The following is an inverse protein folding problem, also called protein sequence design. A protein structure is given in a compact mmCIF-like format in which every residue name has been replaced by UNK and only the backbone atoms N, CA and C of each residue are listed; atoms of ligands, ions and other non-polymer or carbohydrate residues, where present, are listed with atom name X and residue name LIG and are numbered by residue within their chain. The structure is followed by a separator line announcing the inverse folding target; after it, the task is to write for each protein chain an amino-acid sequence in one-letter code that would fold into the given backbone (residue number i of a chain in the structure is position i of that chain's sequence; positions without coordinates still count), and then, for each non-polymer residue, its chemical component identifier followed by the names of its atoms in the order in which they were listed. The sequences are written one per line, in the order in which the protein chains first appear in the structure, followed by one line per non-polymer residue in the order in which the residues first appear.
data_IF_146097688145
#
_entry.id   IF_146097688145
#
_cell.length_a   1.000
_cell.length_b   1.000
_cell.length_c   1.000
_cell.angle_alpha   90.00
_cell.angle_beta   90.00
_cell.angle_gamma   90.00
#
_symmetry.space_group_name_H-M   'P 1'
#
loop_
_entity.id
_entity.type
_entity.pdbx_description
1 polymer ?
#
# COMPACT_ATOMS: atom_id res chain seq x y z
N UNK A 1 -15.84 6.56 -12.04
CA UNK A 1 -16.50 4.90 -12.48
C UNK A 1 -15.17 4.67 -13.40
N UNK A 2 -13.81 5.03 -13.36
CA UNK A 2 -12.64 4.50 -14.17
C UNK A 2 -11.67 4.18 -13.06
N UNK A 3 -11.94 3.32 -12.13
CA UNK A 3 -10.87 2.35 -12.13
C UNK A 3 -11.00 0.29 -12.17
N UNK A 4 -12.04 0.63 -13.18
CA UNK A 4 -12.16 -0.86 -13.69
C UNK A 4 -11.31 -0.77 -15.05
N UNK A 5 -10.46 -2.21 -15.23
CA UNK A 5 -9.97 -2.73 -16.87
C UNK A 5 -10.96 -2.40 -17.47
N UNK A 6 -10.66 -1.95 -18.81
CA UNK A 6 -12.42 -2.31 -19.96
C UNK A 6 -12.01 -3.46 -20.02
N UNK A 7 -11.24 -4.72 -19.91
CA UNK A 7 -11.92 -5.87 -21.22
C UNK A 7 -12.70 -6.60 -19.84
N UNK A 8 -12.33 -5.96 -18.19
CA UNK A 8 -13.40 -6.34 -16.90
C UNK A 8 -14.34 -5.91 -17.39
N UNK A 9 -14.57 -4.61 -17.36
CA UNK A 9 -15.72 -3.97 -17.83
C UNK A 9 -17.02 -4.32 -18.75
N UNK A 10 -16.41 -4.86 -19.77
CA UNK A 10 -17.14 -5.40 -21.14
C UNK A 10 -17.55 -6.79 -20.96
N UNK A 11 -16.76 -7.84 -20.37
CA UNK A 11 -16.59 -9.02 -20.49
C UNK A 11 -16.42 -9.77 -18.95
N UNK A 12 -16.75 -9.22 -18.12
CA UNK A 12 -16.57 -9.65 -16.81
C UNK A 12 -15.64 -10.41 -16.13
N UNK A 13 -14.37 -10.56 -17.46
CA UNK A 13 -13.01 -11.40 -16.90
C UNK A 13 -12.02 -10.82 -16.09
N UNK A 14 -11.70 -11.32 -15.26
CA UNK A 14 -10.41 -10.29 -14.69
C UNK A 14 -9.72 -11.52 -14.34
N UNK A 15 -8.47 -10.75 -14.74
CA UNK A 15 -6.94 -11.04 -14.97
C UNK A 15 -5.69 -10.48 -14.27
N UNK A 16 -4.93 -10.58 -14.45
CA UNK A 16 -3.72 -10.11 -13.76
C UNK A 16 -3.18 -8.63 -14.38
N UNK A 17 -3.66 -8.32 -15.54
CA UNK A 17 -3.86 -7.09 -15.88
C UNK A 17 -4.89 -6.24 -15.82
N UNK A 18 -5.87 -6.64 -14.97
CA UNK A 18 -7.06 -6.01 -14.45
C UNK A 18 -6.66 -5.25 -13.62
N UNK A 19 -5.64 -5.84 -12.50
CA UNK A 19 -5.03 -5.22 -11.18
C UNK A 19 -4.19 -4.24 -11.89
N UNK A 20 -3.16 -5.02 -12.66
CA UNK A 20 -1.94 -3.49 -13.79
C UNK A 20 -3.25 -1.96 -13.84
N UNK A 21 -3.79 -2.20 -14.12
CA UNK A 21 -4.44 -0.99 -14.68
C UNK A 21 -5.32 -0.61 -13.50
N UNK A 22 -5.82 -1.14 -12.47
CA UNK A 22 -6.98 -0.74 -11.59
C UNK A 22 -6.11 0.35 -10.47
N UNK A 23 -4.92 -0.95 -10.07
CA UNK A 23 -3.85 0.30 -9.48
C UNK A 23 -3.08 1.22 -9.55
N UNK A 24 -2.61 1.07 -11.67
CA UNK A 24 -2.57 2.58 -12.00
C UNK A 24 -3.00 3.53 -11.86
N UNK A 25 -5.08 3.30 -11.74
CA UNK A 25 -5.32 4.75 -11.84
C UNK A 25 -4.83 5.22 -10.34
N UNK A 26 -5.14 4.25 -9.22
CA UNK A 26 -5.06 4.58 -7.81
C UNK A 26 -3.58 5.75 -7.57
N UNK A 27 -2.53 5.05 -8.33
CA UNK A 27 -1.32 5.32 -8.27
C UNK A 27 -1.35 7.07 -9.24
N UNK A 28 -2.00 7.19 -10.02
CA UNK A 28 -1.83 8.72 -11.14
C UNK A 28 -3.00 9.45 -10.14
N UNK A 29 -3.64 8.44 -9.14
CA UNK A 29 -4.70 9.65 -8.27
C UNK A 29 -4.16 10.07 -7.02
N UNK A 30 -3.17 9.10 -6.87
CA UNK A 30 -2.46 9.35 -5.32
C UNK A 30 -0.90 10.12 -5.75
N UNK A 31 -0.79 10.29 -6.92
CA UNK A 31 -0.10 11.38 -7.72
C UNK A 31 -0.09 12.68 -7.69
N UNK A 32 -1.71 13.08 -7.75
CA UNK A 32 -2.25 14.06 -8.17
C UNK A 32 -3.03 14.63 -7.30
N UNK A 33 -3.62 13.56 -6.68
CA UNK A 33 -4.57 14.04 -5.84
C UNK A 33 -6.47 14.61 -6.33
N UNK A 34 -6.45 12.93 -7.24
CA UNK A 34 -7.18 12.97 -8.31
C UNK A 34 -7.78 13.50 -9.69
N UNK A 35 -6.86 13.93 -10.32
CA UNK A 35 -6.76 14.20 -11.93
C UNK A 35 -6.71 12.93 -12.47
N UNK A 36 -7.40 13.31 -14.03
CA UNK A 36 -7.79 12.13 -14.70
C UNK A 36 -6.90 12.16 -15.82
N UNK A 37 -6.45 10.27 -15.97
CA UNK A 37 -5.63 9.85 -16.87
C UNK A 37 -5.30 11.01 -17.77
N UNK A 38 -6.29 11.49 -18.82
CA UNK A 38 -6.34 12.25 -20.20
C UNK A 38 -5.68 13.81 -19.56
N UNK A 39 -6.03 13.88 -18.63
CA UNK A 39 -5.37 15.29 -18.08
C UNK A 39 -4.01 14.70 -17.25
N UNK A 40 -3.46 13.71 -16.90
CA UNK A 40 -2.04 14.01 -16.69
C UNK A 40 -0.84 13.53 -17.91
N UNK A 41 -1.48 12.77 -18.68
CA UNK A 41 -0.94 12.74 -19.98
C UNK A 41 -0.59 13.65 -20.51
N UNK A 42 -1.66 14.80 -20.60
CA UNK A 42 -1.55 16.45 -21.44
C UNK A 42 -0.82 17.27 -20.52
N UNK A 43 -0.37 16.79 -19.08
CA UNK A 43 0.71 17.80 -18.84
C UNK A 43 1.69 17.14 -18.49
N UNK A 44 2.04 16.23 -18.58
CA UNK A 44 3.43 15.57 -19.15
C UNK A 44 3.98 15.21 -20.58
N UNK A 45 3.23 15.64 -21.02
CA UNK A 45 3.27 15.75 -22.76
C UNK A 45 4.01 17.58 -22.60
N UNK A 46 3.44 18.61 -21.71
CA UNK A 46 3.36 19.52 -21.97
C UNK A 46 4.37 20.42 -21.57
N UNK A 47 5.46 19.18 -20.39
CA UNK A 47 6.09 19.30 -19.46
C UNK A 47 5.52 20.19 -18.66
N UNK A 48 4.56 20.00 -17.87
CA UNK A 48 4.00 20.94 -16.81
C UNK A 48 3.25 19.79 -15.11
N UNK A 49 4.37 18.79 -15.77
CA UNK A 49 3.91 18.03 -14.35
C UNK A 49 3.88 18.07 -13.05
N UNK A 50 4.40 19.20 -12.67
CA UNK A 50 4.56 19.52 -11.52
C UNK A 50 3.87 20.66 -11.00
N UNK A 51 2.91 21.06 -11.78
CA UNK A 51 1.60 21.62 -11.55
C UNK A 51 0.76 20.87 -10.95
N UNK A 52 0.21 19.71 -11.42
CA UNK A 52 -0.85 18.53 -10.71
C UNK A 52 0.10 17.61 -9.95
N UNK A 53 0.78 17.68 -9.48
CA UNK A 53 1.70 16.98 -7.93
C UNK A 53 1.05 16.86 -6.91
N UNK A 54 0.53 15.81 -6.29
CA UNK A 54 -0.32 16.38 -4.75
C UNK A 54 0.82 17.21 -4.01
N UNK A 55 0.42 18.29 -3.56
CA UNK A 55 1.15 19.28 -2.64
C UNK A 55 1.31 18.29 -1.14
N UNK A 56 1.23 17.46 -0.56
CA UNK A 56 1.04 16.42 -0.10
C UNK A 56 2.30 15.31 -0.07
N UNK A 57 2.53 15.00 -1.14
CA UNK A 57 3.70 14.43 -2.01
C UNK A 57 5.05 15.35 -1.67
N UNK A 58 5.27 16.40 -2.21
CA UNK A 58 5.82 17.62 -2.68
C UNK A 58 6.30 18.29 -0.99
N UNK A 59 5.40 18.66 0.26
CA UNK A 59 5.74 18.35 1.03
C UNK A 59 6.58 20.08 1.12
N UNK A 60 7.94 20.44 1.23
CA UNK A 60 8.46 21.45 1.82
C UNK A 60 8.98 21.92 -0.02
N UNK A 61 9.30 20.85 -0.75
CA UNK A 61 9.39 21.36 -2.53
C UNK A 61 9.67 20.38 -3.35
N UNK A 62 9.79 20.28 -4.57
CA UNK A 62 9.91 19.89 -5.54
C UNK A 62 11.35 19.93 -6.22
N UNK A 63 12.31 19.02 -5.76
CA UNK A 63 13.56 19.31 -6.50
C UNK A 63 13.92 18.42 -7.70
N UNK A 64 14.16 18.64 -8.72
CA UNK A 64 14.42 18.50 -10.03
C UNK A 64 14.89 16.87 -10.17
N UNK A 65 15.35 15.79 -9.16
CA UNK A 65 15.71 14.47 -8.80
C UNK A 65 13.88 14.31 -8.29
N UNK A 66 13.53 14.67 -7.61
CA UNK A 66 11.95 14.14 -7.13
C UNK A 66 11.32 14.62 -8.38
N UNK A 67 11.13 15.47 -8.95
CA UNK A 67 10.05 15.27 -9.85
C UNK A 67 10.45 14.39 -11.12
N UNK A 68 11.88 14.29 -11.35
CA UNK A 68 12.21 13.22 -12.30
C UNK A 68 11.70 11.85 -12.07
N UNK A 69 11.70 11.20 -10.57
CA UNK A 69 11.53 10.23 -10.12
C UNK A 69 9.52 10.15 -10.22
N UNK A 70 9.15 11.12 -9.62
CA UNK A 70 7.57 10.73 -9.95
C UNK A 70 7.10 11.05 -11.41
N UNK A 71 7.39 12.00 -12.15
CA UNK A 71 7.61 11.69 -13.51
C UNK A 71 7.66 10.43 -13.96
N UNK A 72 8.79 9.45 -13.80
CA UNK A 72 9.06 8.49 -14.22
C UNK A 72 7.94 7.01 -13.39
N UNK A 73 7.34 7.92 -12.38
CA UNK A 73 6.22 6.60 -12.00
C UNK A 73 4.77 7.42 -12.62
N UNK A 74 4.65 8.26 -13.03
CA UNK A 74 3.56 8.59 -13.71
C UNK A 74 3.22 7.99 -15.23
N UNK A 75 4.89 8.27 -15.78
CA UNK A 75 4.61 7.33 -17.21
C UNK A 75 4.55 6.08 -16.99
N UNK A 76 4.86 5.79 -16.13
CA UNK A 76 4.87 3.83 -15.96
C UNK A 76 3.41 3.63 -15.93
N UNK A 77 2.93 4.32 -14.80
CA UNK A 77 1.15 4.30 -14.58
C UNK A 77 0.57 3.98 -15.74
N UNK A 78 0.73 5.30 -16.88
CA UNK A 78 0.20 5.42 -17.76
C UNK A 78 0.48 4.85 -19.22
N UNK A 79 1.57 4.09 -18.95
CA UNK A 79 1.62 2.47 -19.61
C UNK A 79 0.91 1.52 -19.26
N UNK A 80 0.41 1.58 -18.06
CA UNK A 80 -0.19 0.52 -17.27
C UNK A 80 -1.93 0.81 -17.36
N UNK A 81 -2.13 2.03 -17.56
CA UNK A 81 -3.52 2.27 -17.98
C UNK A 81 -4.33 2.17 -19.30
N UNK A 82 -3.27 1.33 -20.58
CA UNK A 82 -3.50 1.14 -21.64
C UNK A 82 -5.26 0.32 -21.86
N UNK A 83 -5.77 0.69 -23.20
CA UNK A 83 -6.80 0.26 -23.14
C UNK A 83 -6.64 -1.64 -23.83
N UNK A 84 -5.62 -2.07 -24.48
CA UNK A 84 -5.14 -3.30 -24.74
C UNK A 84 -4.70 -3.46 -23.41
N UNK A 85 -5.21 -4.81 -22.91
CA UNK A 85 -4.10 -5.63 -21.74
C UNK A 85 -2.94 -6.41 -21.81
N UNK A 86 -2.72 -6.52 -23.51
CA UNK A 86 -1.33 -7.19 -23.44
C UNK A 86 -0.25 -5.95 -23.76
N UNK A 87 -0.76 -4.98 -23.98
CA UNK A 87 0.23 -4.07 -23.96
C UNK A 87 0.92 -3.54 -22.49
N UNK A 88 -0.16 -3.40 -21.51
CA UNK A 88 0.41 -3.17 -19.89
C UNK A 88 1.61 -4.07 -19.49
N UNK A 89 2.32 -3.86 -18.79
CA UNK A 89 3.68 -4.58 -18.64
C UNK A 89 2.86 -5.71 -17.19
N UNK A 90 3.77 -6.72 -16.76
CA UNK A 90 3.35 -7.48 -15.73
C UNK A 90 3.62 -7.13 -14.62
N UNK A 91 3.04 -7.32 -13.27
CA UNK A 91 3.82 -6.86 -12.34
C UNK A 91 4.88 -7.92 -12.08
N UNK A 92 5.16 -8.82 -12.30
CA UNK A 92 6.45 -9.40 -12.77
C UNK A 92 6.54 -10.88 -11.47
N UNK A 93 6.27 -11.66 -12.10
CA UNK A 93 6.96 -12.97 -11.78
C UNK A 93 7.83 -13.16 -12.50
N UNK A 94 9.64 -13.25 -12.67
CA UNK A 94 10.07 -13.68 -14.05
C UNK A 94 10.07 -15.53 -13.75
N UNK A 95 9.93 -15.72 -14.84
CA UNK A 95 10.02 -17.40 -15.40
C UNK A 95 11.66 -17.55 -15.32
N UNK A 96 12.40 -18.33 -14.37
CA UNK A 96 14.08 -18.22 -14.87
C UNK A 96 13.90 -19.40 -15.75
N UNK A 97 15.23 -19.35 -16.85
CA UNK A 97 15.34 -20.30 -17.53
C UNK A 97 15.61 -21.77 -16.76
N UNK A 98 14.90 -21.96 -16.05
CA UNK A 98 14.87 -22.73 -15.34
C UNK A 98 14.31 -23.71 -14.12
N UNK A 99 13.17 -24.06 -14.82
CA UNK A 99 12.25 -24.21 -14.18
C UNK A 99 11.45 -23.84 -12.43
N UNK A 100 12.33 -22.60 -12.23
CA UNK A 100 11.60 -22.34 -11.07
C UNK A 100 11.64 -20.76 -10.26
N UNK A 101 10.66 -19.97 -10.00
CA UNK A 101 10.29 -19.34 -10.02
C UNK A 101 11.31 -18.21 -9.03
N UNK A 102 11.80 -17.30 -9.58
CA UNK A 102 12.70 -16.34 -8.32
C UNK A 102 11.58 -15.67 -7.56
N UNK A 103 11.74 -15.89 -6.23
CA UNK A 103 11.28 -14.90 -5.09
C UNK A 103 11.45 -13.26 -5.68
N UNK A 104 10.40 -12.87 -5.89
CA UNK A 104 10.53 -11.15 -6.43
C UNK A 104 9.90 -10.37 -5.17
N UNK A 105 10.65 -9.40 -4.87
CA UNK A 105 9.77 -8.46 -3.70
C UNK A 105 10.57 -7.61 -3.09
N UNK A 106 9.93 -7.03 -1.91
CA UNK A 106 10.78 -6.30 -1.20
C UNK A 106 10.83 -6.69 0.29
N UNK A 107 12.00 -6.63 0.61
CA UNK A 107 12.46 -6.91 1.68
C UNK A 107 11.96 -6.46 2.94
N UNK A 108 11.26 -7.15 4.02
CA UNK A 108 10.61 -6.86 5.06
C UNK A 108 8.97 -6.75 4.95
N UNK A 109 8.37 -6.89 3.06
CA UNK A 109 7.05 -7.15 2.75
C UNK A 109 6.76 -8.36 2.50
N UNK A 110 7.93 -8.69 2.24
CA UNK A 110 7.83 -10.61 2.12
C UNK A 110 6.96 -11.72 2.97
N UNK A 111 6.13 -12.10 2.84
CA UNK A 111 5.22 -13.36 3.42
C UNK A 111 6.29 -14.37 3.84
N UNK A 112 6.54 -14.97 5.18
CA UNK A 112 7.48 -16.21 5.37
C UNK A 112 7.00 -17.29 4.27
N UNK A 113 6.01 -17.38 4.19
CA UNK A 113 5.81 -19.25 3.54
C UNK A 113 6.13 -18.42 2.15
N UNK A 114 6.05 -17.27 1.38
CA UNK A 114 6.54 -17.07 0.32
C UNK A 114 8.30 -17.43 0.17
N UNK A 115 8.66 -17.03 0.99
CA UNK A 115 10.31 -17.31 0.84
C UNK A 115 10.94 -18.82 1.17
N UNK A 116 9.74 -19.97 1.97
CA UNK A 116 10.17 -21.15 1.51
C UNK A 116 9.22 -21.72 0.67
N UNK A 117 8.83 -21.65 0.12
CA UNK A 117 7.71 -22.35 -1.19
C UNK A 117 8.05 -21.40 -2.22
N UNK A 118 7.91 -20.65 -2.43
CA UNK A 118 8.77 -19.65 -3.77
C UNK A 118 6.92 -19.38 -4.64
N UNK A 119 5.86 -19.51 -3.76
CA UNK A 119 4.41 -19.79 -4.37
C UNK A 119 3.70 -18.44 -3.02
N UNK A 120 3.22 -17.67 -3.78
CA UNK A 120 2.37 -16.74 -3.09
C UNK A 120 1.15 -16.67 -3.90
N UNK A 121 -0.18 -17.07 -2.61
CA UNK A 121 -1.48 -16.93 -2.83
C UNK A 121 -1.82 -15.49 -2.10
N UNK A 122 -3.28 -15.34 -2.33
CA UNK A 122 -3.71 -13.93 -2.01
C UNK A 122 -2.86 -13.59 -0.91
N UNK A 123 -2.53 -14.49 0.76
CA UNK A 123 -2.44 -14.32 1.72
C UNK A 123 -1.19 -13.66 1.71
N UNK A 124 -0.10 -13.66 1.11
CA UNK A 124 1.02 -12.80 0.66
C UNK A 124 0.59 -11.33 0.66
N UNK A 125 -0.41 -11.04 0.11
CA UNK A 125 -0.72 -9.59 -0.47
C UNK A 125 -1.08 -9.02 0.60
N UNK A 126 -1.74 -9.77 1.95
CA UNK A 126 -2.69 -8.99 2.97
C UNK A 126 -1.25 -9.18 3.81
N UNK A 127 -0.53 -9.93 3.84
CA UNK A 127 0.99 -9.59 4.86
C UNK A 127 1.30 -8.56 4.73
N UNK A 128 1.73 -8.37 2.79
CA UNK A 128 2.58 -7.33 2.38
C UNK A 128 1.85 -6.10 2.99
N UNK A 129 0.41 -6.44 2.39
CA UNK A 129 -0.53 -4.74 2.80
C UNK A 129 -0.56 -4.93 4.27
N UNK A 130 -0.04 -5.48 5.69
CA UNK A 130 -0.39 -5.39 6.98
C UNK A 130 0.90 -4.72 7.04
N UNK A 131 2.03 -5.18 6.84
CA UNK A 131 3.78 -4.66 7.13
C UNK A 131 3.07 -2.95 6.44
N UNK A 132 2.74 -2.91 5.45
CA UNK A 132 2.42 -1.33 4.36
C UNK A 132 1.72 -0.63 5.55
N UNK A 133 0.38 -1.08 6.13
CA UNK A 133 -0.36 -0.86 7.36
C UNK A 133 0.16 0.15 8.32
N UNK A 134 0.90 -0.77 8.85
CA UNK A 134 2.25 -0.72 9.86
C UNK A 134 3.22 0.65 9.79
N UNK A 135 3.75 0.64 8.93
CA UNK A 135 4.51 1.63 8.32
C UNK A 135 3.67 2.87 7.99
N UNK A 136 2.54 3.16 7.71
CA UNK A 136 1.81 4.32 7.44
C UNK A 136 1.34 4.46 9.11
N UNK A 137 0.90 3.51 10.08
CA UNK A 137 0.71 4.14 11.53
C UNK A 137 1.88 4.59 12.15
N UNK A 138 3.07 3.94 12.23
CA UNK A 138 4.29 4.49 12.67
C UNK A 138 4.95 5.79 11.90
N UNK A 139 4.37 6.15 10.93
CA UNK A 139 5.42 7.23 9.87
C UNK A 139 7.01 6.53 9.73
N UNK A 140 7.27 5.49 9.69
CA UNK A 140 8.46 4.74 9.44
C UNK A 140 9.14 3.42 8.95
N UNK A 141 9.60 3.52 8.10
CA UNK A 141 10.10 2.32 7.59
C UNK A 141 10.34 1.39 8.43
N UNK A 142 9.66 0.16 7.75
CA UNK A 142 9.61 -1.38 8.60
C UNK A 142 10.87 -1.64 8.79
N UNK A 143 11.55 -1.37 7.73
CA UNK A 143 13.60 -2.21 7.56
C UNK A 143 14.14 -0.96 8.83
N UNK A 144 13.38 -0.30 8.88
CA UNK A 144 14.14 0.94 10.07
C UNK A 144 13.92 0.61 11.59
N UNK A 145 12.91 -0.05 11.13
CA UNK A 145 11.99 -0.64 12.89
C UNK A 145 12.35 -1.86 13.48
N UNK A 146 12.38 -2.91 12.40
CA UNK A 146 12.56 -4.33 12.93
C UNK A 146 14.14 -4.40 12.66
N UNK A 147 14.80 -3.99 13.07
CA UNK A 147 16.19 -4.44 12.86
C UNK A 147 16.66 -4.76 14.03
N UNK A 148 15.85 -5.72 15.25
CA UNK A 148 16.28 -6.56 15.87
C UNK A 148 16.12 -8.43 15.62
N UNK A 149 17.15 -8.61 16.04
CA UNK A 149 17.30 -10.36 15.40
C UNK A 149 16.45 -10.90 16.71
N UNK A 150 15.62 -10.52 16.95
CA UNK A 150 15.04 -11.21 18.29
C UNK A 150 13.19 -11.92 17.60
N UNK A 151 13.44 -13.15 18.04
CA UNK A 151 12.20 -13.46 18.11
C UNK A 151 11.00 -13.28 18.30
N UNK A 152 9.95 -14.21 17.44
CA UNK A 152 8.78 -13.59 17.05
C UNK A 152 8.18 -11.84 16.86
N UNK A 153 8.58 -11.20 15.65
CA UNK A 153 8.37 -10.07 15.58
C UNK A 153 6.75 -9.59 15.67
N UNK A 154 5.61 -10.40 15.21
CA UNK A 154 4.47 -10.19 15.69
C UNK A 154 4.26 -10.27 16.98
N UNK A 155 4.81 -11.47 17.80
CA UNK A 155 4.32 -11.07 19.49
C UNK A 155 5.00 -9.89 20.00
N UNK A 156 6.00 -8.98 19.69
CA UNK A 156 6.71 -7.98 19.55
C UNK A 156 6.04 -7.06 19.61
N UNK A 157 5.57 -6.69 18.04
CA UNK A 157 4.60 -5.90 18.13
C UNK A 157 3.47 -5.60 18.78
N UNK A 158 3.01 -6.75 18.58
CA UNK A 158 1.45 -7.08 19.41
C UNK A 158 1.30 -6.42 21.32
N UNK A 159 2.83 -7.00 21.48
CA UNK A 159 3.05 -6.27 23.22
C UNK A 159 3.48 -4.97 23.22
N UNK A 160 4.01 -4.73 21.96
CA UNK A 160 4.51 -2.84 21.98
C UNK A 160 3.67 -2.03 21.64
N UNK A 161 1.90 -2.20 21.01
CA UNK A 161 0.72 -1.42 20.97
C UNK A 161 0.46 -2.07 22.12
N UNK A 162 0.43 -2.96 22.87
CA UNK A 162 -0.97 -3.32 23.68
C UNK A 162 -0.21 -2.60 25.05
N UNK A 163 1.10 -2.87 25.20
CA UNK A 163 2.02 -1.87 26.52
C UNK A 163 1.65 0.03 26.31
N UNK A 164 1.33 0.49 25.44
CA UNK A 164 1.44 1.64 24.86
C UNK A 164 -0.23 2.19 25.31
N UNK A 165 -0.80 1.24 24.80
CA UNK A 165 -2.64 1.51 24.99
C UNK A 165 -2.56 1.69 26.39
N UNK A 166 -2.30 0.44 27.40
CA UNK A 166 -2.75 -0.01 28.38
C UNK A 166 -1.50 1.40 29.51
N UNK A 167 -0.61 1.40 29.16
CA UNK A 167 -0.43 2.79 29.72
C UNK A 167 -0.53 4.25 29.41
N UNK A 168 -1.69 4.96 28.58
CA UNK A 168 -1.97 5.81 27.65
C UNK A 168 -0.95 6.46 26.96
N UNK A 169 -0.08 5.62 26.62
CA UNK A 169 1.11 6.18 25.82
C UNK A 169 1.01 5.85 24.09
N UNK A 170 -0.76 5.37 23.88
CA UNK A 170 -0.21 5.36 22.55
C UNK A 170 -0.25 6.19 21.44
N UNK A 171 -0.56 7.74 21.62
CA UNK A 171 0.29 8.99 20.51
C UNK A 171 1.51 8.68 20.21
N UNK A 172 2.39 8.24 21.30
CA UNK A 172 3.90 7.81 21.51
C UNK A 172 4.59 6.72 20.38
N UNK A 173 3.20 6.42 19.95
CA UNK A 173 3.74 4.81 18.52
C UNK A 173 3.06 5.57 17.87
N UNK A 174 2.21 6.63 17.30
CA UNK A 174 1.41 6.45 15.94
C UNK A 174 2.50 8.14 15.24
N UNK A 175 2.22 7.56 14.11
CA UNK A 175 3.36 9.52 13.23
C UNK A 175 2.24 10.20 13.57
N UNK A 176 3.21 11.16 14.41
CA UNK A 176 3.16 12.32 14.28
C UNK A 176 2.56 13.49 13.21
N UNK A 177 2.45 13.22 12.05
CA UNK A 177 1.57 13.61 10.92
C UNK A 177 0.34 13.47 11.15
N UNK A 178 -0.33 12.01 12.00
CA UNK A 178 -1.22 11.51 11.89
C UNK A 178 -2.11 11.90 13.69
N UNK A 179 -0.77 12.45 14.63
CA UNK A 179 -1.82 12.97 15.81
C UNK A 179 -1.48 14.52 15.90
N UNK A 180 -0.93 14.85 14.79
CA UNK A 180 -1.32 16.69 14.68
C UNK A 180 -1.50 17.56 16.18
N UNK A 181 -2.62 18.01 15.85
CA UNK A 181 -2.85 19.12 17.13
C UNK A 181 -3.57 17.77 18.82
N UNK A 182 -3.72 17.06 18.06
CA UNK A 182 -4.00 15.83 19.08
C UNK A 182 -4.77 15.27 18.39
N UNK A 183 -5.36 13.96 18.92
CA UNK A 183 -6.15 12.51 18.90
C UNK A 183 -7.06 12.68 20.17
N UNK A 184 -8.46 12.70 19.35
CA UNK A 184 -9.48 12.70 20.35
C UNK A 184 -9.98 11.30 20.53
N UNK A 185 -10.54 10.94 21.82
CA UNK A 185 -11.06 9.36 22.13
C UNK A 185 -11.21 8.57 21.00
N UNK A 186 -12.05 9.01 20.14
CA UNK A 186 -13.09 8.30 19.08
C UNK A 186 -11.90 7.65 18.20
N UNK A 187 -10.43 8.91 17.52
CA UNK A 187 -9.84 8.96 16.73
C UNK A 187 -8.74 8.10 17.27
N UNK A 188 -8.67 7.94 18.30
CA UNK A 188 -7.42 7.07 19.14
C UNK A 188 -7.59 5.69 18.91
N UNK A 189 -9.28 5.41 19.34
CA UNK A 189 -10.16 3.90 19.58
C UNK A 189 -10.18 3.47 17.99
N UNK A 190 -10.03 4.75 17.01
CA UNK A 190 -10.04 4.02 15.71
C UNK A 190 -8.65 3.91 15.18
N UNK A 191 -7.83 4.61 15.46
CA UNK A 191 -6.43 4.14 15.28
C UNK A 191 -5.84 2.85 15.75
N UNK A 192 -6.40 2.81 16.87
CA UNK A 192 -6.21 1.04 17.48
C UNK A 192 -6.69 0.30 17.43
N UNK A 193 -8.01 -0.02 16.33
CA UNK A 193 -8.55 -0.97 15.58
C UNK A 193 -7.95 -0.75 14.31
N UNK A 194 -7.01 0.06 13.87
CA UNK A 194 -6.86 0.45 12.79
C UNK A 194 -5.24 -0.55 13.04
N UNK A 195 -4.28 -0.69 14.15
CA UNK A 195 -3.46 -0.55 14.53
C UNK A 195 -3.41 -2.51 14.60
N UNK A 196 -4.68 -2.86 15.35
CA UNK A 196 -4.73 -4.15 15.49
C UNK A 196 -5.26 -5.03 14.34
N UNK A 197 -5.82 -4.73 13.18
CA UNK A 197 -6.25 -5.09 11.86
C UNK A 197 -4.77 -5.24 11.14
N UNK A 198 -3.54 -4.37 10.87
CA UNK A 198 -2.43 -4.43 10.57
C UNK A 198 -1.81 -5.55 11.02
N UNK A 199 -1.73 -6.17 12.42
CA UNK A 199 -1.01 -6.90 12.63
C UNK A 199 -1.41 -8.26 12.39
N UNK A 200 -2.83 -8.17 12.34
CA UNK A 200 -3.76 -9.43 12.30
C UNK A 200 -2.98 -9.61 10.00
N UNK A 201 -3.44 -8.81 9.69
CA UNK A 201 -2.86 -8.91 8.19
C UNK A 201 -1.46 -9.40 8.03
N UNK A 202 -0.38 -9.08 8.99
CA UNK A 202 1.01 -8.92 9.09
C UNK A 202 1.36 -10.40 9.61
N UNK A 203 0.46 -11.68 10.29
CA UNK A 203 0.35 -12.57 10.65
C UNK A 203 1.72 -13.49 10.26
N UNK A 204 2.51 -14.18 10.89
CA UNK A 204 3.58 -15.29 10.59
C UNK A 204 2.25 -15.70 9.84
N UNK A 205 1.42 -16.76 10.15
CA UNK A 205 0.65 -17.60 10.27
C UNK A 205 -0.40 -17.09 9.05
N UNK A 206 -0.14 -17.48 7.68
CA UNK A 206 -1.12 -17.05 6.28
C UNK A 206 -2.95 -17.74 7.10
N UNK A 207 -3.11 -18.40 7.89
CA UNK A 207 -4.50 -18.55 8.39
C UNK A 207 -5.11 -17.79 9.12
N UNK A 208 -4.21 -16.84 10.31
CA UNK A 208 -4.31 -16.03 11.07
C UNK A 208 -4.81 -14.75 10.54
N UNK A 209 -4.58 -14.76 8.83
CA UNK A 209 -4.49 -13.27 8.14
C UNK A 209 -5.65 -13.25 7.87
N UNK A 210 -6.75 -12.06 7.73
CA UNK A 210 -8.25 -11.96 7.56
C UNK A 210 -8.00 -12.03 5.88
N UNK A 211 -9.09 -12.16 4.69
CA UNK A 211 -9.25 -11.87 3.90
C UNK A 211 -8.94 -10.50 2.97
N UNK A 212 -8.45 -9.92 2.23
CA UNK A 212 -8.57 -8.24 1.51
C UNK A 212 -9.97 -7.79 1.77
N UNK A 213 -11.02 -8.89 1.10
CA UNK A 213 -12.57 -8.56 1.39
C UNK A 213 -12.87 -7.93 2.60
N UNK A 214 -12.36 -8.60 3.62
CA UNK A 214 -12.64 -8.44 5.51
C UNK A 214 -11.78 -6.94 5.76
N UNK A 215 -10.36 -7.21 4.90
CA UNK A 215 -9.54 -5.99 6.15
C UNK A 215 -10.23 -4.91 4.73
N UNK A 216 -10.40 -4.71 3.65
CA UNK A 216 -11.36 -3.51 3.20
C UNK A 216 -12.51 -3.43 3.81
N UNK A 217 -13.62 -4.36 4.43
CA UNK A 217 -14.81 -3.75 5.07
C UNK A 217 -14.31 -3.39 6.46
N UNK A 218 -13.58 -3.35 7.05
CA UNK A 218 -12.67 -3.08 8.70
C UNK A 218 -12.48 -1.84 7.81
N UNK A 219 -11.45 -1.42 7.26
CA UNK A 219 -11.28 -0.46 7.14
C UNK A 219 -12.43 0.82 6.94
N UNK A 220 -12.97 0.27 5.91
CA UNK A 220 -14.13 0.85 5.90
C UNK A 220 -15.20 1.55 6.54
N UNK A 221 -15.16 0.67 7.75
CA UNK A 221 -15.82 1.06 8.85
C UNK A 221 -15.34 1.85 9.97
N UNK A 222 -14.11 1.69 9.79
CA UNK A 222 -13.08 2.43 10.69
C UNK A 222 -13.50 4.04 10.35
N UNK A 223 -13.22 4.37 9.27
CA UNK A 223 -13.19 5.73 8.11
C UNK A 223 -15.02 6.16 8.76
N UNK A 224 -16.02 5.37 8.45
CA UNK A 224 -17.13 6.11 8.50
C UNK A 224 -17.96 6.19 10.48
N UNK A 225 -16.81 5.45 11.20
CA UNK A 225 -17.32 5.73 12.51
C UNK A 225 -16.50 7.11 12.64
N UNK A 226 -15.47 7.48 12.32
CA UNK A 226 -14.94 8.96 11.86
C UNK A 226 -15.81 10.33 11.88
N UNK A 227 -16.89 10.35 10.62
CA UNK A 227 -17.92 11.07 10.38
C UNK A 227 -19.02 10.79 10.98
N UNK A 228 -19.36 10.06 11.95
CA UNK A 228 -20.72 10.17 12.67
C UNK A 228 -20.66 10.73 13.66
#
# INVERSE_FOLDING_TARGET
MGHVAPEYAHTGDFNEKSDVYSFSILLLQLLTGHESRERVEKYIENNRFDEIIDPMIVGDGLCPEKELQLKAFADLALKCVTESAEERPTMLMLPNNSDKYVVVGTFGYLAPEYLTSNQCDEKCDVFSFGKLLLELFWGQRITDRLSSETGDEEYYLRDHVNKHIENNRFKEIVDPVIVGDGLCNNKEQQLQAFAVLAIECSSQSPINRPTMVDVAKQIRQLYLSCNS
#
